data_IF_751348933464
#
_entry.id   IF_751348933464
#
_cell.length_a   1.000
_cell.length_b   1.000
_cell.length_c   1.000
_cell.angle_alpha   90.00
_cell.angle_beta   90.00
_cell.angle_gamma   90.00
#
_symmetry.space_group_name_H-M   'P 1'
#
loop_
_entity.id
_entity.type
_entity.pdbx_description
1 polymer ?
2 non-polymer ?
3 water ?
#
# COMPACT_ATOMS: atom_id res chain seq x y z
N UNK A 1 6.00 5.25 12.12
CA UNK A 1 6.62 6.05 13.14
C UNK A 1 6.13 7.49 13.21
N UNK A 2 5.42 8.01 12.10
CA UNK A 2 4.78 9.29 12.35
C UNK A 2 3.60 9.40 11.38
N UNK A 3 2.44 9.79 11.93
CA UNK A 3 1.23 9.90 11.13
C UNK A 3 1.40 10.81 9.93
N UNK A 4 2.29 11.80 10.02
CA UNK A 4 2.48 12.77 8.96
C UNK A 4 3.23 12.21 7.75
N UNK A 5 3.56 10.92 7.81
CA UNK A 5 4.04 10.22 6.63
C UNK A 5 2.88 9.76 5.72
N UNK A 6 1.63 10.01 6.13
CA UNK A 6 0.48 9.85 5.27
C UNK A 6 0.27 8.37 4.94
N UNK A 7 0.32 8.07 3.63
CA UNK A 7 0.17 6.72 3.12
C UNK A 7 1.50 6.11 2.67
N UNK A 8 2.63 6.75 2.99
CA UNK A 8 3.90 6.20 2.55
C UNK A 8 4.04 4.76 3.10
N UNK A 9 4.39 3.79 2.27
CA UNK A 9 4.40 2.41 2.75
C UNK A 9 5.37 2.21 3.92
N UNK A 10 4.76 1.62 4.99
CA UNK A 10 5.42 1.37 6.27
C UNK A 10 4.89 2.25 7.39
N UNK A 11 4.14 3.28 7.08
N UNK B 1 3.55 -7.34 7.24
CA UNK B 1 4.19 -6.54 8.29
C UNK B 1 3.68 -5.10 8.38
N UNK B 2 3.00 -4.65 7.42
CA UNK B 2 2.33 -3.37 7.66
C UNK B 2 1.18 -3.25 6.71
N UNK B 3 0.02 -2.85 7.24
CA UNK B 3 -1.20 -2.76 6.44
C UNK B 3 -1.02 -1.85 5.23
N UNK B 4 -0.14 -0.86 5.32
CA UNK B 4 0.03 0.11 4.25
C UNK B 4 0.80 -0.45 3.04
N UNK B 5 1.16 -1.73 3.07
CA UNK B 5 1.62 -2.39 1.87
C UNK B 5 0.46 -2.88 0.99
N UNK B 6 -0.76 -2.67 1.45
CA UNK B 6 -1.93 -2.86 0.60
C UNK B 6 -2.11 -4.34 0.29
N UNK B 7 -2.06 -4.67 -1.00
CA UNK B 7 -2.19 -6.03 -1.48
C UNK B 7 -0.87 -6.61 -1.99
N UNK B 8 0.25 -5.96 -1.69
CA UNK B 8 1.53 -6.50 -2.15
C UNK B 8 1.66 -7.93 -1.60
N UNK B 9 1.99 -8.91 -2.44
CA UNK B 9 2.00 -10.30 -1.97
C UNK B 9 2.96 -10.50 -0.87
N UNK B 10 2.55 -11.46 -0.11
CA UNK B 10 3.30 -11.78 1.07
C UNK B 10 2.87 -10.97 2.30
N UNK B 11 2.05 -9.98 2.14
N UNK C 1 -4.78 7.76 -9.09
CA UNK C 1 -4.96 9.18 -9.31
C UNK C 1 -3.99 10.08 -8.54
N UNK C 2 -3.14 9.50 -7.68
CA UNK C 2 -2.09 10.33 -7.08
C UNK C 2 -1.08 9.41 -6.40
N UNK C 3 0.21 9.67 -6.68
CA UNK C 3 1.29 8.88 -6.12
C UNK C 3 1.25 8.82 -4.61
N UNK C 4 0.72 9.86 -3.96
CA UNK C 4 0.72 9.92 -2.50
C UNK C 4 -0.35 9.03 -1.85
N UNK C 5 -1.11 8.27 -2.65
CA UNK C 5 -1.94 7.21 -2.07
C UNK C 5 -1.13 5.92 -1.83
N UNK C 6 0.15 5.92 -2.19
CA UNK C 6 1.05 4.86 -1.75
C UNK C 6 0.71 3.55 -2.46
N UNK C 7 0.34 2.55 -1.66
CA UNK C 7 -0.04 1.23 -2.14
C UNK C 7 -1.52 0.93 -1.98
N UNK C 8 -2.34 1.96 -1.72
CA UNK C 8 -3.76 1.69 -1.56
C UNK C 8 -4.29 1.01 -2.83
N UNK C 9 -5.04 -0.08 -2.70
CA UNK C 9 -5.50 -0.78 -3.91
C UNK C 9 -6.34 0.13 -4.79
N UNK C 10 -6.12 -0.06 -6.12
CA UNK C 10 -6.76 0.72 -7.14
C UNK C 10 -5.95 1.94 -7.67
N UNK C 11 -4.85 2.24 -7.00
N UNK D 1 -7.69 -4.98 -13.01
CA UNK D 1 -7.89 -3.63 -13.50
C UNK D 1 -6.90 -2.62 -12.90
N UNK D 2 -6.02 -3.09 -12.01
CA UNK D 2 -4.95 -2.24 -11.53
C UNK D 2 -3.92 -3.14 -10.86
N UNK D 3 -2.65 -2.92 -11.19
CA UNK D 3 -1.60 -3.80 -10.70
C UNK D 3 -1.56 -3.87 -9.18
N UNK D 4 -2.02 -2.81 -8.49
CA UNK D 4 -1.99 -2.76 -7.04
C UNK D 4 -3.01 -3.68 -6.36
N UNK D 5 -3.79 -4.44 -7.13
CA UNK D 5 -4.54 -5.54 -6.55
C UNK D 5 -3.66 -6.79 -6.33
N UNK D 6 -2.40 -6.72 -6.75
CA UNK D 6 -1.45 -7.76 -6.38
C UNK D 6 -1.79 -9.06 -7.11
N UNK D 7 -2.03 -10.11 -6.30
CA UNK D 7 -2.42 -11.41 -6.81
C UNK D 7 -3.92 -11.69 -6.66
N UNK D 8 -4.71 -10.68 -6.30
CA UNK D 8 -6.14 -10.90 -6.17
C UNK D 8 -6.67 -11.46 -7.50
N UNK D 9 -7.40 -12.57 -7.50
CA UNK D 9 -7.75 -13.21 -8.78
C UNK D 9 -8.55 -12.28 -9.70
N UNK D 10 -8.13 -12.28 -10.96
CA UNK D 10 -8.69 -11.44 -11.99
C UNK D 10 -7.78 -10.27 -12.38
N UNK D 11 -6.76 -9.99 -11.56
X LIG E 1 13.17 4.01 4.47
X LIG E 1 13.74 5.45 4.51
X LIG E 1 12.04 3.90 5.55
X LIG E 1 14.21 2.93 4.66
X LIG E 1 12.56 3.89 3.06
X LIG F 1 0.47 -9.68 7.77
X LIG F 1 1.09 -8.32 8.03
X LIG F 1 -0.66 -9.75 8.86
X LIG F 1 1.52 -10.72 8.04
X LIG F 1 -0.18 -9.90 6.42
X LIG G 1 -12.83 4.39 -3.10
X LIG G 1 -12.86 5.68 -2.35
X LIG G 1 -14.11 4.08 -3.86
X LIG G 1 -12.41 3.22 -2.23
X LIG G 1 -11.66 4.64 -4.14
#
# INVERSE_FOLDING_TARGET
>A
QHWSYWLRPGX
>B
QHWSYWLRPGX
>C
QHWSYWLRPGX
>D
QHWSYWLRPGX
>E hetero
1 PO4 P O1 O2 O3 O4
>F hetero
1 PO4 P O1 O2 O3 O4
>G hetero
1 PO4 P O1 O2 O3 O4
#
